data_IF_191494960806
#
_entry.id   IF_191494960806
#
_cell.length_a   1.000
_cell.length_b   1.000
_cell.length_c   1.000
_cell.angle_alpha   90.00
_cell.angle_beta   90.00
_cell.angle_gamma   90.00
#
_symmetry.space_group_name_H-M   'P 1'
#
loop_
_entity.id
_entity.type
_entity.pdbx_description
1 polymer ?
#
# COMPACT_ATOMS: atom_id res chain seq x y z
N UNK A 1 12.86 -8.22 16.96
CA UNK A 1 12.27 -6.46 17.91
C UNK A 1 12.96 -5.63 17.58
N UNK A 2 14.34 -4.99 17.16
CA UNK A 2 14.62 -4.11 16.37
C UNK A 2 14.17 -3.20 15.45
N UNK A 3 13.47 -3.65 14.20
CA UNK A 3 12.88 -3.20 13.55
C UNK A 3 11.28 -2.78 14.06
N UNK A 4 11.07 -3.07 15.05
CA UNK A 4 9.66 -3.02 15.89
C UNK A 4 9.80 -1.50 17.15
N UNK A 5 10.77 -1.83 18.02
CA UNK A 5 11.23 -0.86 18.69
C UNK A 5 11.88 0.12 18.42
N UNK A 6 12.94 -0.02 17.36
CA UNK A 6 13.54 0.96 16.97
C UNK A 6 12.55 1.77 16.25
N UNK A 7 11.39 1.71 15.66
CA UNK A 7 10.03 2.30 14.92
C UNK A 7 9.41 3.51 16.26
N UNK A 8 9.48 3.11 17.25
CA UNK A 8 9.20 4.11 18.08
C UNK A 8 9.83 5.50 17.74
N UNK A 9 11.23 5.43 17.63
CA UNK A 9 12.52 6.11 17.78
C UNK A 9 12.41 7.25 16.47
N UNK A 10 12.58 5.92 15.45
CA UNK A 10 13.32 6.34 14.06
C UNK A 10 12.81 6.32 12.88
N UNK A 11 12.52 6.41 11.93
CA UNK A 11 12.49 5.55 10.87
C UNK A 11 13.85 4.64 10.08
N UNK A 12 13.37 3.68 9.67
CA UNK A 12 15.01 3.12 8.70
C UNK A 12 16.01 4.17 8.14
N UNK A 13 17.31 3.87 8.49
CA UNK A 13 18.01 4.83 8.63
C UNK A 13 18.50 5.05 6.64
N UNK A 14 18.19 3.70 6.14
CA UNK A 14 18.60 3.21 4.89
C UNK A 14 17.76 2.74 4.00
N UNK A 15 16.91 3.29 2.95
CA UNK A 15 16.46 2.76 2.16
C UNK A 15 16.82 2.53 0.98
N UNK A 16 18.29 2.69 0.78
CA UNK A 16 18.81 2.65 -0.75
C UNK A 16 19.60 1.94 -0.95
N UNK A 17 20.06 1.04 -0.09
CA UNK A 17 21.26 0.48 0.06
C UNK A 17 20.40 -1.07 0.41
N UNK A 18 19.64 -1.35 0.91
CA UNK A 18 19.18 -2.63 1.13
C UNK A 18 17.69 -2.74 0.55
N UNK A 19 17.51 -2.11 -0.53
CA UNK A 19 16.31 -2.15 -1.35
C UNK A 19 15.73 -4.17 -1.15
N UNK A 20 14.19 -3.98 -1.05
CA UNK A 20 13.52 -5.80 -0.81
C UNK A 20 13.52 -5.98 0.22
N UNK A 21 14.42 -5.69 1.29
CA UNK A 21 14.04 -6.16 2.70
C UNK A 21 13.04 -5.78 3.64
N UNK A 22 12.47 -7.05 3.75
CA UNK A 22 11.17 -6.26 4.61
C UNK A 22 11.13 -6.17 6.14
N UNK A 23 12.13 -5.87 6.67
CA UNK A 23 12.62 -5.18 7.91
C UNK A 23 12.57 -3.53 7.86
N UNK A 24 12.86 -3.23 6.87
CA UNK A 24 12.57 -1.54 6.34
C UNK A 24 11.58 -1.01 5.70
N UNK A 25 10.34 -1.96 5.09
CA UNK A 25 9.39 -1.77 4.67
C UNK A 25 8.58 -1.96 5.94
N UNK A 26 8.28 -3.27 6.58
CA UNK A 26 7.77 -3.25 8.17
C UNK A 26 8.44 -1.98 9.27
N UNK A 27 9.50 -1.49 9.11
CA UNK A 27 9.66 -0.62 10.37
C UNK A 27 9.06 0.98 9.96
N UNK A 28 9.34 0.93 8.91
CA UNK A 28 8.30 2.03 8.24
C UNK A 28 7.21 2.00 8.11
N UNK A 29 6.40 1.07 7.84
CA UNK A 29 5.00 1.07 8.07
C UNK A 29 4.44 1.10 9.47
N UNK A 30 5.24 0.83 10.29
CA UNK A 30 5.56 1.21 11.79
C UNK A 30 5.77 2.31 12.56
N UNK A 31 6.43 2.74 12.09
CA UNK A 31 7.28 4.51 11.70
C UNK A 31 6.05 5.71 11.54
N UNK A 32 5.51 5.09 10.15
CA UNK A 32 4.59 6.35 9.96
C UNK A 32 2.92 5.77 10.82
N UNK A 33 2.57 4.58 11.22
CA UNK A 33 1.32 4.23 12.25
C UNK A 33 1.13 5.28 13.20
N UNK A 34 2.86 5.60 14.10
CA UNK A 34 3.22 6.21 15.51
C UNK A 34 3.07 7.49 15.26
N UNK A 35 3.19 8.49 13.98
CA UNK A 35 3.72 9.43 13.98
C UNK A 35 2.77 10.20 13.07
N UNK A 36 2.53 9.89 11.96
CA UNK A 36 1.72 10.55 10.96
C UNK A 36 -0.17 10.79 11.43
N UNK A 37 -0.46 12.08 10.73
CA UNK A 37 -1.48 12.93 11.26
C UNK A 37 -2.96 12.09 10.39
N UNK A 38 -2.46 11.88 8.67
CA UNK A 38 -2.91 11.16 8.31
C UNK A 38 -2.71 9.97 6.82
N UNK A 39 -3.18 9.08 6.74
CA UNK A 39 -3.01 8.15 5.58
C UNK A 39 -2.17 8.72 4.46
N UNK A 40 -2.62 10.03 4.10
CA UNK A 40 -2.69 10.41 2.93
C UNK A 40 -0.89 11.19 2.66
N UNK A 41 -0.52 11.54 3.93
CA UNK A 41 1.09 12.20 4.18
C UNK A 41 2.26 11.38 4.60
N UNK A 42 1.24 9.70 5.24
CA UNK A 42 2.23 8.93 5.32
C UNK A 42 2.68 7.62 4.27
N UNK A 43 1.94 7.67 3.32
CA UNK A 43 2.12 7.33 1.93
C UNK A 43 3.23 8.34 1.34
N UNK A 44 2.93 9.48 1.11
CA UNK A 44 3.65 10.21 0.21
C UNK A 44 4.66 10.19 0.98
N UNK A 45 5.49 10.39 2.25
CA UNK A 45 6.49 10.15 3.24
C UNK A 45 7.13 9.15 2.93
N UNK A 46 6.26 7.74 2.79
CA UNK A 46 6.93 6.34 2.63
C UNK A 46 7.41 6.53 1.09
N UNK A 47 6.92 7.01 -0.26
CA UNK A 47 7.47 6.58 -1.48
C UNK A 47 8.37 7.48 -1.55
N UNK A 48 8.72 8.67 -0.78
CA UNK A 48 9.57 10.08 -1.28
C UNK A 48 10.56 9.44 -0.67
N UNK A 49 11.07 8.56 0.26
CA UNK A 49 11.70 8.13 1.01
C UNK A 49 12.99 7.27 0.22
N UNK A 50 12.50 6.66 -0.87
CA UNK A 50 12.91 6.15 -2.43
C UNK A 50 13.38 4.55 -2.04
N UNK A 51 14.18 4.15 -2.70
CA UNK A 51 14.70 2.61 -2.85
C UNK A 51 13.45 1.72 -3.04
N UNK A 52 13.13 0.95 -2.78
CA UNK A 52 12.09 -0.20 -2.81
C UNK A 52 10.49 0.47 -2.98
N UNK A 53 10.05 1.25 -3.72
CA UNK A 53 8.79 2.32 -2.65
C UNK A 53 7.92 1.68 -3.18
N UNK A 54 7.38 0.78 -4.22
CA UNK A 54 6.22 0.22 -3.88
C UNK A 54 6.29 -1.00 -3.41
N UNK A 55 6.81 -1.93 -3.05
CA UNK A 55 6.99 -2.91 -1.96
C UNK A 55 6.99 -1.77 -0.04
N UNK A 56 7.58 -0.67 -0.57
CA UNK A 56 7.33 0.35 1.09
C UNK A 56 5.83 0.56 0.98
N UNK A 57 5.29 1.09 -0.03
CA UNK A 57 4.14 1.75 -0.08
C UNK A 57 2.67 0.70 0.09
N UNK A 58 3.48 -0.36 -1.02
CA UNK A 58 2.13 -1.08 -0.37
C UNK A 58 2.38 -2.21 0.98
N UNK A 59 3.10 -1.96 1.65
CA UNK A 59 3.00 -2.98 3.35
C UNK A 59 2.64 -1.19 4.31
N UNK A 60 2.99 -0.39 3.79
CA UNK A 60 2.36 1.00 4.56
C UNK A 60 0.97 0.83 4.33
N UNK A 61 0.72 1.03 3.28
CA UNK A 61 -0.63 1.21 2.97
C UNK A 61 -1.59 0.04 3.51
N UNK A 62 -1.49 -0.75 3.06
CA UNK A 62 -2.14 -1.99 3.86
C UNK A 62 -1.93 -1.81 5.32
N UNK A 63 -1.32 -1.43 6.31
CA UNK A 63 -1.31 -1.65 7.62
C UNK A 63 -2.04 -0.47 7.86
N UNK A 64 -2.22 0.92 7.42
CA UNK A 64 -2.60 1.94 7.63
C UNK A 64 -3.99 1.83 6.84
N UNK A 65 -4.40 1.34 5.76
CA UNK A 65 -5.07 1.11 5.22
C UNK A 65 -6.24 0.27 6.40
N UNK A 66 -5.89 -0.36 6.92
CA UNK A 66 -6.47 -1.34 7.72
C UNK A 66 -7.16 -0.74 9.72
N UNK A 67 -6.18 0.74 9.90
CA UNK A 67 -6.40 1.56 10.79
C UNK A 67 -7.06 2.44 10.50
N UNK A 68 -7.00 3.04 9.52
CA UNK A 68 -8.03 4.27 9.27
C UNK A 68 -9.09 4.30 8.35
N UNK A 69 -9.13 2.98 8.00
CA UNK A 69 -10.58 2.63 6.90
C UNK A 69 -10.37 3.27 5.73
N UNK A 70 -11.23 2.58 4.49
CA UNK A 70 -11.06 3.22 3.36
C UNK A 70 -11.36 4.67 3.07
N UNK A 71 -12.44 4.49 3.92
CA UNK A 71 -12.77 6.17 3.95
C UNK A 71 -11.51 7.56 3.79
N UNK A 72 -10.53 6.92 4.52
CA UNK A 72 -9.23 7.78 4.92
C UNK A 72 -8.26 7.73 3.21
N UNK A 73 -8.46 6.82 2.93
CA UNK A 73 -7.58 6.90 1.36
C UNK A 73 -8.72 8.27 -0.02
N UNK A 74 -7.32 8.98 -0.24
CA UNK A 74 -8.02 10.35 -1.26
C UNK A 74 -8.33 9.61 -2.51
N UNK A 75 -9.93 10.40 -2.54
CA UNK A 75 -10.94 10.15 -3.75
C UNK A 75 -10.09 10.19 -5.09
N UNK A 76 -8.63 10.87 -5.35
CA UNK A 76 -7.86 11.06 -6.58
C UNK A 76 -7.35 9.89 -6.64
N UNK A 77 -6.80 9.19 -5.84
CA UNK A 77 -5.99 8.20 -6.09
C UNK A 77 -7.10 6.99 -6.24
N UNK A 78 -7.95 6.83 -5.51
CA UNK A 78 -9.04 5.66 -5.79
C UNK A 78 -9.36 5.74 -7.37
N UNK A 79 -9.70 6.84 -7.89
CA UNK A 79 -10.54 7.17 -9.04
C UNK A 79 -8.77 6.41 -10.58
N UNK A 80 -7.76 7.43 -9.80
CA UNK A 80 -6.58 6.77 -10.62
C UNK A 80 -6.46 5.38 -10.51
N UNK A 81 -6.74 4.63 -10.13
CA UNK A 81 -6.62 2.86 -9.67
C UNK A 81 -7.95 2.73 -10.50
N UNK A 82 -9.08 3.26 -10.44
CA UNK A 82 -10.36 2.49 -10.75
C UNK A 82 -9.87 2.61 -12.43
N UNK A 83 -9.58 3.52 -13.23
CA UNK A 83 -9.13 4.10 -14.58
C UNK A 83 -8.46 3.69 -15.27
N UNK A 84 -7.43 3.19 -14.33
CA UNK A 84 -5.61 2.70 -14.63
C UNK A 84 -6.47 1.64 -15.69
N UNK A 85 -6.16 1.49 -17.31
CA UNK A 85 -5.76 0.28 -18.30
C UNK A 85 -5.17 0.60 -19.28
N UNK A 86 -3.54 -0.03 -18.68
CA UNK A 86 -2.73 0.38 -19.18
C UNK A 86 -2.91 -0.66 -21.02
N UNK A 87 -3.44 -0.28 -21.65
CA UNK A 87 -3.43 -0.60 -23.26
C UNK A 87 -2.60 -0.39 -24.12
N UNK A 88 -1.92 -1.17 -24.76
CA UNK A 88 -0.87 -1.41 -25.87
C UNK A 88 -1.02 -0.29 -27.09
N UNK A 89 -0.21 0.15 -27.34
CA UNK A 89 -0.18 1.71 -28.20
C UNK A 89 -1.21 3.20 -27.78
N UNK A 90 -1.44 2.96 -26.66
CA UNK A 90 -1.71 4.43 -25.94
C UNK A 90 -0.95 5.09 -25.91
N UNK A 91 -0.68 6.89 -25.81
CA UNK A 91 0.34 7.48 -26.20
C UNK A 91 1.45 7.37 -24.81
N UNK A 92 0.47 7.19 -23.47
CA UNK A 92 1.36 7.22 -22.13
C UNK A 92 1.33 6.25 -21.87
N UNK A 93 1.24 4.71 -22.12
CA UNK A 93 1.71 3.68 -22.19
C UNK A 93 2.82 3.09 -22.42
N UNK A 94 3.86 3.34 -21.25
CA UNK A 94 5.49 2.50 -21.60
C UNK A 94 5.04 1.23 -21.66
N UNK A 95 4.80 0.88 -20.44
CA UNK A 95 4.52 -1.00 -19.90
C UNK A 95 2.99 -1.38 -20.46
N UNK A 96 2.34 -2.06 -21.26
CA UNK A 96 1.43 -2.51 -21.26
C UNK A 96 1.02 -3.59 -20.50
N UNK A 97 -0.28 -3.92 -19.98
CA UNK A 97 -0.33 -5.50 -19.26
C UNK A 97 -1.58 -5.99 -19.67
N UNK A 98 -1.90 -7.28 -19.79
CA UNK A 98 -3.36 -7.67 -19.96
C UNK A 98 -4.24 -7.65 -19.11
N UNK A 99 -5.25 -7.43 -19.23
CA UNK A 99 -6.48 -7.14 -18.50
C UNK A 99 -6.66 -7.91 -17.43
N UNK A 100 -6.13 -8.59 -17.35
CA UNK A 100 -5.78 -9.07 -16.00
C UNK A 100 -5.14 -8.83 -14.61
N UNK A 101 -4.38 -8.05 -15.17
CA UNK A 101 -3.51 -7.17 -14.36
C UNK A 101 -4.03 -5.67 -14.12
N UNK A 102 -5.26 -5.12 -14.64
CA UNK A 102 -5.64 -4.10 -14.65
C UNK A 102 -6.07 -3.94 -12.97
N UNK A 103 -5.91 -2.85 -12.26
CA UNK A 103 -6.24 -2.69 -11.03
C UNK A 103 -7.80 -1.88 -10.61
N UNK A 104 -8.36 -2.30 -12.14
CA UNK A 104 -10.11 -1.62 -11.79
C UNK A 104 -10.90 -2.84 -11.18
N UNK A 105 -10.74 -3.91 -10.56
CA UNK A 105 -11.83 -4.86 -10.37
C UNK A 105 -11.44 -4.48 -8.95
N UNK A 106 -9.74 -4.18 -8.20
CA UNK A 106 -9.62 -3.79 -6.71
C UNK A 106 -10.68 -4.17 -5.41
N UNK A 107 -12.08 -2.90 -5.57
CA UNK A 107 -12.89 -2.64 -4.86
C UNK A 107 -14.06 -3.91 -4.87
N UNK A 108 -14.10 -4.55 -6.03
CA UNK A 108 -14.90 -6.00 -5.86
C UNK A 108 -14.02 -7.39 -5.55
N UNK A 109 -13.10 -7.35 -5.40
CA UNK A 109 -12.09 -8.20 -5.45
C UNK A 109 -12.09 -7.93 -3.41
N UNK A 110 -11.84 -7.02 -3.19
CA UNK A 110 -11.53 -6.24 -1.50
C UNK A 110 -13.31 -6.69 -0.81
N UNK A 111 -14.17 -6.54 -1.53
CA UNK A 111 -16.16 -6.85 -0.80
C UNK A 111 -15.96 -8.37 -0.73
N UNK A 112 -15.27 -9.53 -2.23
CA UNK A 112 -15.46 -10.39 -2.23
C UNK A 112 -14.90 -11.04 -1.12
N UNK A 113 -13.22 -10.82 -0.84
CA UNK A 113 -12.70 -11.42 0.33
C UNK A 113 -13.17 -11.20 1.87
N UNK A 114 -14.04 -10.58 1.74
CA UNK A 114 -14.77 -9.89 3.52
C UNK A 114 -15.87 -10.94 3.29
N UNK A 115 -16.47 -10.57 2.33
CA UNK A 115 -18.00 -11.62 2.13
C UNK A 115 -17.61 -13.48 2.42
N UNK A 116 -16.31 -13.83 1.97
CA UNK A 116 -15.68 -15.46 2.07
C UNK A 116 -15.29 -15.14 3.84
N UNK A 117 -14.46 -14.61 3.96
CA UNK A 117 -14.48 -14.55 5.35
C UNK A 117 -15.34 -14.32 6.36
N UNK A 118 -16.74 -13.65 6.26
CA UNK A 118 -17.77 -14.20 6.85
C UNK A 118 -19.18 -15.48 6.92
N UNK A 119 -18.60 -15.74 5.78
CA UNK A 119 -19.59 -17.38 5.38
C UNK A 119 -18.49 -18.42 6.19
N UNK A 120 -17.44 -18.09 6.12
CA UNK A 120 -16.47 -19.45 7.25
C UNK A 120 -16.76 -18.85 8.60
N UNK A 121 -16.85 -17.85 8.79
CA UNK A 121 -17.41 -17.87 10.85
C UNK A 121 -19.04 -17.97 11.31
N UNK A 122 -20.10 -18.38 10.06
CA UNK A 122 -21.03 -19.04 10.18
C UNK A 122 -21.02 -20.50 10.37
N UNK A 123 -19.67 -21.11 9.80
CA UNK A 123 -19.61 -22.84 9.75
C UNK A 123 -19.01 -22.98 10.98
N UNK A 124 -18.95 -22.55 12.06
CA UNK A 124 -18.16 -22.92 13.44
C UNK A 124 -19.23 -22.84 14.60
#
# INVERSE_FOLDING_TARGET
MEAITGAAEAPPEDYVHQQGWVLIAFRNALWQLLHVSNLEEAMVDTVMRGGDTDTNAAICGALLGAVCGRDAIPEQWTECLLNCRPVAGQAHVRHPRPECFWPVDVLILAEQLLSCTQNINMEV
#
